data_IF_029139406752
#
_entry.id   IF_029139406752
#
_cell.length_a   1.000
_cell.length_b   1.000
_cell.length_c   1.000
_cell.angle_alpha   90.00
_cell.angle_beta   90.00
_cell.angle_gamma   90.00
#
_symmetry.space_group_name_H-M   'P 1'
#
loop_
_entity.id
_entity.type
_entity.pdbx_description
1 polymer ?
#
# COMPACT_ATOMS: atom_id res chain seq x y z
N UNK A 1 20.22 -2.84 10.20
CA UNK A 1 21.10 -3.29 8.96
C UNK A 1 20.05 -3.40 8.21
N UNK A 2 20.22 -2.53 6.80
CA UNK A 2 19.74 -2.75 5.96
C UNK A 2 18.94 -3.90 5.40
N UNK A 3 17.62 -4.19 5.16
CA UNK A 3 17.10 -5.27 5.05
C UNK A 3 16.79 -5.93 3.18
N UNK A 4 17.00 -4.92 2.46
CA UNK A 4 16.78 -4.60 0.80
C UNK A 4 16.50 -3.36 0.80
N UNK A 5 15.79 -3.32 -0.96
CA UNK A 5 14.83 -2.28 -1.09
C UNK A 5 13.78 -2.87 -1.99
N UNK A 6 12.64 -2.26 -1.83
CA UNK A 6 11.78 -2.24 -2.73
C UNK A 6 11.88 -1.24 -3.96
N UNK A 7 11.77 -1.52 -5.03
CA UNK A 7 11.66 -0.52 -6.01
C UNK A 7 10.61 -0.75 -6.47
N UNK A 8 9.60 0.55 -7.20
CA UNK A 8 8.73 1.08 -7.86
C UNK A 8 8.64 0.23 -9.18
N UNK A 9 7.26 -0.47 -9.04
CA UNK A 9 6.96 -1.67 -10.28
C UNK A 9 6.66 -0.83 -11.69
N UNK A 10 5.80 -0.79 -11.28
CA UNK A 10 4.83 0.18 -11.95
C UNK A 10 4.94 2.13 -12.11
N UNK A 11 5.13 2.28 -13.02
CA UNK A 11 5.92 4.30 -13.08
C UNK A 11 4.29 4.61 -13.35
N UNK A 12 4.26 5.82 -13.12
CA UNK A 12 2.91 6.40 -13.42
C UNK A 12 3.36 7.87 -14.65
N UNK A 13 2.18 7.77 -15.57
CA UNK A 13 2.99 8.82 -16.41
C UNK A 13 1.30 9.33 -16.37
N UNK A 14 0.98 11.04 -15.91
CA UNK A 14 0.13 11.26 -16.45
C UNK A 14 0.07 12.99 -16.06
N UNK A 15 -0.60 14.15 -16.20
CA UNK A 15 -0.33 15.63 -15.92
C UNK A 15 0.28 15.66 -14.80
N UNK A 16 1.45 16.39 -15.03
CA UNK A 16 2.51 16.78 -13.62
C UNK A 16 3.12 15.68 -12.78
N UNK A 17 2.67 14.28 -13.42
CA UNK A 17 3.63 13.01 -13.10
C UNK A 17 4.18 12.30 -13.96
N UNK A 18 5.29 13.28 -14.40
CA UNK A 18 5.85 12.79 -16.10
C UNK A 18 7.38 11.44 -15.44
N UNK A 19 6.69 10.63 -14.09
CA UNK A 19 7.68 9.52 -13.58
C UNK A 19 8.41 9.11 -14.75
N UNK A 20 8.09 8.51 -16.12
CA UNK A 20 8.54 7.54 -16.70
C UNK A 20 9.61 8.27 -17.66
N UNK A 21 9.88 9.45 -17.33
CA UNK A 21 11.05 10.38 -18.24
C UNK A 21 12.12 10.53 -17.48
N UNK A 22 12.06 9.74 -16.15
CA UNK A 22 13.43 10.08 -15.16
C UNK A 22 13.39 8.43 -14.26
N UNK A 23 11.89 8.01 -14.26
CA UNK A 23 12.44 6.34 -13.57
C UNK A 23 12.05 5.40 -14.11
N UNK A 24 13.00 3.84 -13.86
CA UNK A 24 12.80 2.96 -14.55
C UNK A 24 11.94 1.70 -13.99
N UNK A 25 11.20 0.96 -14.55
CA UNK A 25 10.22 0.33 -13.83
C UNK A 25 11.43 -1.12 -13.27
N UNK A 26 10.75 -1.45 -12.17
CA UNK A 26 11.84 -2.68 -11.58
C UNK A 26 11.33 -4.09 -12.19
N UNK A 27 12.31 -4.59 -12.49
CA UNK A 27 12.46 -6.02 -13.06
C UNK A 27 12.43 -6.87 -11.92
N UNK A 28 12.82 -6.41 -10.60
CA UNK A 28 12.56 -7.49 -9.46
C UNK A 28 11.64 -7.67 -9.13
N UNK A 29 10.48 -7.15 -9.36
CA UNK A 29 9.10 -7.02 -8.76
C UNK A 29 8.78 -7.20 -7.42
N UNK A 30 7.78 -7.37 -6.55
CA UNK A 30 7.41 -7.47 -5.32
C UNK A 30 7.96 -8.11 -4.80
N UNK A 31 8.57 -7.58 -2.88
CA UNK A 31 9.65 -8.24 -2.18
C UNK A 31 8.74 -7.79 -0.99
N UNK A 32 9.01 -8.86 0.42
CA UNK A 32 8.58 -9.27 1.62
C UNK A 32 9.82 -9.04 2.40
N UNK A 33 10.07 -8.14 3.30
CA UNK A 33 11.04 -7.84 4.20
C UNK A 33 10.61 -8.77 5.45
N UNK A 34 11.53 -9.61 6.12
CA UNK A 34 11.26 -10.47 6.97
C UNK A 34 12.11 -9.33 8.77
N UNK A 35 11.12 -9.16 9.52
CA UNK A 35 11.53 -8.39 10.17
C UNK A 35 10.97 -8.91 11.98
N UNK A 36 11.81 -8.54 13.00
CA UNK A 36 11.91 -9.12 14.45
C UNK A 36 10.19 -8.81 15.13
N UNK A 37 9.13 -7.99 14.05
CA UNK A 37 7.98 -7.76 14.52
C UNK A 37 6.99 -8.41 13.49
N UNK A 38 7.24 -8.87 12.35
CA UNK A 38 6.39 -9.89 11.44
C UNK A 38 7.05 -9.12 9.85
N UNK A 39 6.48 -9.64 8.96
CA UNK A 39 6.73 -9.72 7.53
C UNK A 39 6.31 -8.01 6.73
N UNK A 40 6.98 -7.71 6.62
CA UNK A 40 6.30 -6.64 5.66
C UNK A 40 6.78 -6.37 4.51
N UNK A 41 5.67 -5.72 3.64
CA UNK A 41 5.37 -5.44 1.61
C UNK A 41 5.55 -4.17 2.12
N UNK A 42 6.39 -3.20 1.11
CA UNK A 42 6.28 -2.35 0.30
C UNK A 42 5.69 -1.89 -1.16
N UNK A 43 4.73 -1.84 -1.13
CA UNK A 43 3.69 -1.21 -2.37
C UNK A 43 4.26 0.68 -3.15
N UNK A 44 5.17 0.99 -3.82
CA UNK A 44 5.22 2.02 -3.91
C UNK A 44 4.27 3.04 -4.96
N UNK A 45 3.50 4.04 -4.41
CA UNK A 45 2.58 5.08 -4.51
C UNK A 45 1.93 4.61 -6.28
N UNK A 46 2.09 4.60 -6.92
CA UNK A 46 1.11 4.19 -8.27
C UNK A 46 1.19 2.78 -8.41
N UNK A 47 2.26 1.74 -7.58
CA UNK A 47 2.39 0.70 -8.04
C UNK A 47 0.52 -0.07 -6.62
N UNK A 48 -0.41 0.78 -6.20
CA UNK A 48 -1.07 0.14 -5.12
C UNK A 48 -2.78 0.53 -6.28
N UNK A 49 -2.76 0.83 -7.11
CA UNK A 49 -3.46 0.96 -8.09
C UNK A 49 -4.15 -0.33 -8.72
N UNK A 50 -2.36 -1.43 -8.87
CA UNK A 50 -2.46 -2.76 -9.39
C UNK A 50 -3.35 -3.68 -8.36
N UNK A 51 -3.89 -4.01 -8.10
CA UNK A 51 -4.46 -5.36 -7.14
C UNK A 51 -3.41 -6.34 -7.18
N UNK A 52 -2.60 -6.63 -7.84
CA UNK A 52 -1.55 -7.20 -7.92
C UNK A 52 -0.62 -7.46 -7.17
N UNK A 53 -0.15 -6.16 -6.74
CA UNK A 53 0.69 -5.04 -6.33
C UNK A 53 0.93 -6.02 -4.77
N UNK A 54 -0.46 -5.56 -3.65
CA UNK A 54 -0.82 -5.84 -2.51
C UNK A 54 -0.98 -7.19 -2.31
N UNK A 55 -1.78 -7.59 -3.36
CA UNK A 55 -2.07 -9.46 -3.39
C UNK A 55 -1.03 -10.11 -3.35
N UNK A 56 0.03 -9.60 -3.99
CA UNK A 56 1.29 -10.34 -4.47
C UNK A 56 2.01 -10.74 -3.34
N UNK A 57 2.33 -9.26 -2.13
CA UNK A 57 2.78 -8.85 -1.41
C UNK A 57 2.10 -9.62 -0.23
N UNK A 58 0.99 -10.07 -0.19
CA UNK A 58 -0.02 -10.73 0.88
C UNK A 58 0.13 -12.07 0.61
N UNK A 59 0.87 -12.62 -0.82
CA UNK A 59 0.47 -14.25 -0.79
C UNK A 59 1.62 -14.51 -0.34
N UNK A 60 2.81 -13.63 -0.39
CA UNK A 60 4.05 -13.75 -0.03
C UNK A 60 4.40 -13.55 1.81
N UNK A 61 3.24 -13.52 2.54
CA UNK A 61 3.20 -13.25 3.61
C UNK A 61 3.31 -12.29 4.45
N UNK A 62 3.47 -11.24 3.49
CA UNK A 62 3.39 -10.06 4.83
C UNK A 62 2.19 -10.02 6.10
N UNK A 63 2.68 -9.27 6.35
CA UNK A 63 1.41 -8.72 7.88
C UNK A 63 1.00 -7.72 7.79
N UNK A 64 1.83 -6.67 7.13
CA UNK A 64 1.67 -5.09 7.03
C UNK A 64 2.54 -4.60 5.77
N UNK A 65 1.46 -4.08 5.19
CA UNK A 65 2.29 -3.33 3.36
C UNK A 65 2.30 -2.21 4.11
N UNK A 66 3.22 -1.36 3.69
CA UNK A 66 3.64 -0.01 3.56
C UNK A 66 3.52 0.77 2.04
N UNK A 67 2.67 2.00 2.26
CA UNK A 67 2.62 2.55 0.70
C UNK A 67 3.03 4.01 1.03
N UNK A 68 4.73 5.05 0.78
CA UNK A 68 5.06 5.84 0.43
C UNK A 68 4.33 6.05 -0.86
N UNK A 69 3.56 7.49 -0.47
CA UNK A 69 2.69 7.72 -1.89
C UNK A 69 2.95 9.71 -1.76
N UNK A 70 2.67 10.54 -3.29
CA UNK A 70 2.23 11.80 -3.00
C UNK A 70 1.20 11.47 -3.41
N UNK A 71 0.00 11.55 -3.34
CA UNK A 71 -1.38 11.74 -3.86
C UNK A 71 -1.90 13.42 -4.01
N UNK A 72 -2.10 14.34 -4.83
CA UNK A 72 -2.42 15.66 -4.81
C UNK A 72 -4.19 15.40 -4.61
N UNK A 73 -4.73 16.99 -4.13
CA UNK A 73 -6.10 17.38 -3.84
C UNK A 73 -6.94 17.43 -4.94
N UNK A 74 -6.25 17.42 -6.05
CA UNK A 74 -6.89 16.80 -7.64
C UNK A 74 -7.60 15.55 -7.48
N UNK A 75 -7.09 14.43 -7.04
CA UNK A 75 -7.02 13.64 -7.37
C UNK A 75 -8.54 12.82 -6.79
N UNK A 76 -8.71 11.78 -6.44
CA UNK A 76 -10.05 11.41 -6.04
C UNK A 76 -9.78 10.29 -4.75
N UNK A 77 -9.31 11.45 -3.88
CA UNK A 77 -8.76 10.78 -2.58
C UNK A 77 -9.74 10.11 -1.56
N UNK A 78 -10.89 10.13 -1.74
CA UNK A 78 -12.30 9.25 -1.63
C UNK A 78 -12.10 8.04 -1.97
N UNK A 79 -11.72 7.55 -3.63
CA UNK A 79 -11.49 6.61 -4.10
C UNK A 79 -10.50 5.53 -3.62
N UNK A 80 -8.85 6.66 -3.46
CA UNK A 80 -7.69 6.15 -2.92
C UNK A 80 -8.14 5.67 -1.96
N UNK A 81 -8.83 6.30 -0.40
CA UNK A 81 -8.81 5.37 0.86
C UNK A 81 -9.99 4.32 0.70
N UNK A 82 -11.14 3.89 -0.21
CA UNK A 82 -11.55 2.93 -0.19
C UNK A 82 -10.88 1.79 -1.14
N UNK A 83 -9.93 2.07 -1.90
CA UNK A 83 -8.84 1.04 -2.71
C UNK A 83 -8.02 0.76 -1.49
N UNK A 84 -7.16 1.53 -0.70
CA UNK A 84 -6.79 0.90 0.42
C UNK A 84 -7.52 -0.04 1.23
N UNK A 85 -8.80 0.26 1.57
CA UNK A 85 -9.55 -0.16 2.36
C UNK A 85 -10.13 -2.08 1.73
N UNK A 86 -10.17 -2.08 0.32
CA UNK A 86 -11.13 -3.15 -0.20
C UNK A 86 -9.87 -4.40 -0.33
N UNK A 87 -8.40 -3.19 -0.70
CA UNK A 87 -7.58 -4.28 -0.89
C UNK A 87 -6.79 -4.88 0.21
N UNK A 88 -6.67 -4.01 1.27
CA UNK A 88 -6.62 -4.71 2.89
C UNK A 88 -7.49 -5.52 3.39
N UNK A 89 -9.09 -6.16 3.21
CA UNK A 89 -9.73 -6.45 3.32
C UNK A 89 -9.77 -7.82 2.34
N UNK A 90 -9.94 -7.83 0.89
CA UNK A 90 -8.99 -8.84 0.39
C UNK A 90 -8.10 -9.47 0.50
N UNK A 91 -7.41 -8.70 0.72
CA UNK A 91 -5.81 -9.99 0.48
C UNK A 91 -5.41 -10.21 2.44
N UNK A 92 -6.63 -9.68 3.27
CA UNK A 92 -6.05 -9.79 4.93
C UNK A 92 -5.09 -9.49 5.17
N UNK A 93 -4.78 -8.64 4.74
CA UNK A 93 -3.26 -7.86 5.64
C UNK A 93 -3.33 -6.22 5.71
N UNK A 94 -3.10 -5.78 6.96
CA UNK A 94 -3.00 -4.50 7.20
C UNK A 94 -2.25 -3.83 6.16
N UNK A 95 -2.25 -2.38 6.64
CA UNK A 95 -1.83 -1.41 5.19
C UNK A 95 -1.92 -0.35 5.97
N UNK A 96 -0.48 0.36 5.75
CA UNK A 96 0.04 2.00 5.85
C UNK A 96 0.24 2.68 5.32
N UNK A 97 -0.53 3.82 4.80
CA UNK A 97 -0.64 4.68 3.82
C UNK A 97 0.28 5.64 4.64
N UNK A 98 1.47 6.29 3.90
CA UNK A 98 1.80 7.81 4.10
C UNK A 98 2.22 8.58 3.07
N UNK A 99 1.21 9.43 2.83
CA UNK A 99 1.23 10.28 1.82
C UNK A 99 1.65 11.73 2.29
N UNK A 100 1.97 12.71 1.38
CA UNK A 100 2.89 13.86 1.05
C UNK A 100 1.53 15.02 1.80
N UNK A 101 2.22 16.04 2.29
CA UNK A 101 1.42 17.33 2.48
C UNK A 101 2.09 18.62 1.80
N UNK A 102 1.67 19.52 1.85
CA UNK A 102 1.64 20.88 1.08
C UNK A 102 1.80 21.01 -0.34
N UNK A 103 2.28 22.35 -0.92
CA UNK A 103 2.70 22.25 -2.39
C UNK A 103 3.63 22.49 -2.71
N UNK A 104 4.24 21.98 -4.05
CA UNK A 104 5.40 21.99 -4.91
C UNK A 104 4.96 22.44 -6.60
N UNK A 105 5.52 23.51 -6.62
CA UNK A 105 4.55 24.47 -8.17
C UNK A 105 3.39 24.50 -7.63
N UNK A 106 2.43 24.25 -8.99
CA UNK A 106 0.99 24.36 -8.68
C UNK A 106 0.27 22.76 -8.00
N UNK A 107 1.16 22.06 -7.65
CA UNK A 107 0.19 20.48 -7.20
C UNK A 107 0.48 20.99 -5.47
N UNK A 108 -0.64 20.55 -4.91
CA UNK A 108 -0.79 20.93 -3.36
C UNK A 108 -1.71 18.84 -3.19
N UNK A 109 -0.90 18.48 -2.36
CA UNK A 109 -0.80 17.71 -1.69
C UNK A 109 -1.63 16.97 -0.83
N UNK A 110 -2.58 15.97 -0.62
CA UNK A 110 -3.99 15.96 -0.02
C UNK A 110 -3.53 15.41 1.49
N UNK A 111 -2.02 15.21 2.10
CA UNK A 111 -2.15 14.30 3.36
C UNK A 111 -3.17 13.18 3.42
N UNK A 112 -3.97 12.84 4.60
CA UNK A 112 -5.08 12.13 4.76
C UNK A 112 -4.40 10.82 4.81
N UNK A 113 -2.72 10.33 5.18
CA UNK A 113 -2.16 9.29 5.43
C UNK A 113 -3.02 8.17 6.38
N UNK A 114 -3.33 7.20 6.28
CA UNK A 114 -3.95 5.81 6.31
C UNK A 114 -3.94 5.09 6.54
N UNK A 115 -4.12 4.24 7.91
CA UNK A 115 -3.75 2.86 8.54
C UNK A 115 -4.92 2.09 8.73
N UNK A 116 -5.23 0.62 8.17
CA UNK A 116 -6.11 -0.07 8.41
C UNK A 116 -5.68 -1.22 8.65
N UNK A 117 -6.74 -1.87 9.55
CA UNK A 117 -6.34 -3.20 9.95
C UNK A 117 -6.63 -4.16 8.81
N UNK A 118 -6.26 -5.76 9.33
CA UNK A 118 -6.33 -6.70 8.13
C UNK A 118 -7.73 -6.98 7.51
N UNK A 119 -8.78 -6.33 8.21
CA UNK A 119 -10.46 -6.31 7.76
C UNK A 119 -10.93 -5.12 6.62
N UNK A 120 -9.78 -4.20 6.78
CA UNK A 120 -10.23 -3.09 6.10
C UNK A 120 -10.29 -1.58 6.71
N UNK A 121 -10.74 -2.34 8.22
CA UNK A 121 -11.22 -0.87 9.02
C UNK A 121 -10.08 -0.09 9.14
N UNK A 122 -10.13 1.28 9.63
CA UNK A 122 -9.33 2.34 9.69
C UNK A 122 -9.18 1.84 11.20
N UNK A 123 -8.05 1.85 11.47
CA UNK A 123 -7.37 1.78 13.04
C UNK A 123 -6.97 3.53 13.26
N UNK A 124 -6.34 4.66 11.84
CA UNK A 124 -6.08 5.84 12.21
C UNK A 124 -5.97 6.66 10.64
N UNK A 125 -6.30 7.60 10.67
CA UNK A 125 -6.13 8.83 9.89
C UNK A 125 -5.51 10.15 10.11
N UNK A 126 -4.99 10.46 9.11
CA UNK A 126 -4.51 11.97 9.13
C UNK A 126 -5.21 12.91 8.54
N UNK A 127 -5.29 14.08 9.08
CA UNK A 127 -6.03 14.72 8.37
C UNK A 127 -5.10 15.74 7.01
N UNK A 128 -5.32 16.71 6.67
CA UNK A 128 -4.55 17.55 5.49
C UNK A 128 -3.23 18.47 6.22
N UNK A 129 -2.50 18.42 7.05
CA UNK A 129 -1.62 19.08 7.47
C UNK A 129 -0.31 18.56 8.38
N UNK A 130 0.54 19.25 8.56
CA UNK A 130 1.81 18.40 9.20
C UNK A 130 1.17 17.83 9.88
N UNK A 131 1.63 16.23 10.48
CA UNK A 131 1.03 15.45 11.70
C UNK A 131 1.94 13.90 11.98
N UNK A 132 2.16 13.45 12.60
CA UNK A 132 2.90 11.98 13.26
C UNK A 132 1.79 11.45 13.78
N UNK A 133 1.04 10.61 12.73
CA UNK A 133 0.18 9.72 13.37
C UNK A 133 0.69 8.56 14.01
N UNK A 134 0.36 7.98 15.04
CA UNK A 134 0.66 6.85 15.70
C UNK A 134 -0.47 6.18 15.28
N UNK A 135 -0.42 4.60 15.32
CA UNK A 135 -1.31 3.29 14.96
C UNK A 135 -0.58 1.66 15.55
N UNK A 136 -1.42 1.38 16.36
CA UNK A 136 -1.08 -0.02 16.78
C UNK A 136 -1.87 -1.03 16.06
N UNK A 137 -1.02 -1.78 15.21
CA UNK A 137 -1.22 -2.60 13.99
C UNK A 137 -0.39 -4.14 15.04
N UNK A 138 -2.12 -5.03 14.95
CA UNK A 138 -1.42 -6.37 15.76
C UNK A 138 -1.15 -7.13 14.26
N UNK A 139 0.33 -7.31 14.10
CA UNK A 139 0.79 -8.03 13.02
C UNK A 139 0.59 -9.45 12.77
N UNK A 140 -0.22 -10.29 13.91
CA UNK A 140 -0.78 -11.56 13.68
C UNK A 140 -2.01 -11.68 13.52
N UNK A 141 -2.73 -10.76 13.52
CA UNK A 141 -4.21 -10.65 12.89
C UNK A 141 -4.49 -10.77 11.34
N UNK A 142 -2.87 -10.32 10.45
CA UNK A 142 -3.12 -10.69 9.24
C UNK A 142 -3.38 -12.45 9.20
N UNK A 143 -2.46 -13.12 9.33
CA UNK A 143 -2.12 -14.81 9.54
C UNK A 143 -3.58 -14.95 10.00
N UNK A 144 -4.31 -14.44 11.07
CA UNK A 144 -5.63 -15.42 11.33
C UNK A 144 -7.01 -15.19 10.80
N UNK A 145 -6.67 -13.49 10.58
CA UNK A 145 -7.88 -13.51 9.37
C UNK A 145 -7.55 -14.23 7.94
N UNK A 146 -6.40 -14.62 7.20
CA UNK A 146 -6.68 -14.86 6.41
C UNK A 146 -6.72 -16.50 6.44
N UNK A 147 -6.19 -17.21 7.59
CA UNK A 147 -6.88 -18.35 8.06
C UNK A 147 -8.34 -18.47 8.21
N UNK A 148 -9.21 -17.86 9.34
CA UNK A 148 -10.84 -17.85 9.28
C UNK A 148 -11.38 -17.52 7.63
N UNK A 149 -10.93 -16.10 6.62
CA UNK A 149 -11.19 -15.61 5.61
C UNK A 149 -10.44 -16.12 4.64
N UNK A 150 -10.68 -17.28 4.09
CA UNK A 150 -9.61 -17.78 2.80
C UNK A 150 -9.97 -17.46 1.45
N UNK A 151 -9.86 -16.39 1.75
CA UNK A 151 -10.27 -15.85 0.28
C UNK A 151 -8.39 -15.85 -0.79
N UNK A 152 -7.62 -15.67 -0.46
CA UNK A 152 -6.33 -16.20 -0.52
C UNK A 152 -6.02 -17.30 -1.24
N UNK A 153 -6.11 -18.99 -0.44
CA UNK A 153 -6.34 -19.72 -0.67
C UNK A 153 -7.13 -20.49 -1.27
N UNK A 154 -8.58 -20.05 -2.13
CA UNK A 154 -9.32 -20.32 -2.67
C UNK A 154 -9.16 -20.43 -4.43
N UNK A 155 -8.20 -19.21 -4.01
CA UNK A 155 -7.90 -18.70 -5.67
C UNK A 155 -7.75 -19.96 -6.72
N UNK A 156 -8.25 -19.95 -8.03
CA UNK A 156 -8.58 -20.92 -9.27
C UNK A 156 -6.76 -20.17 -9.75
N UNK A 157 -5.81 -20.43 -9.47
CA UNK A 157 -4.63 -19.96 -10.20
C UNK A 157 -4.56 -19.80 -12.01
N UNK A 158 -4.63 -21.36 -11.93
CA UNK A 158 -4.83 -21.88 -13.39
C UNK A 158 -5.94 -21.35 -14.14
N UNK A 159 -6.48 -20.17 -13.61
CA UNK A 159 -7.69 -20.06 -14.50
C UNK A 159 -7.65 -18.28 -15.03
N UNK A 160 -6.52 -18.08 -14.22
CA UNK A 160 -6.43 -16.45 -14.30
C UNK A 160 -5.25 -16.14 -15.45
N UNK A 161 -5.59 -15.38 -16.32
CA UNK A 161 -4.86 -15.02 -17.47
C UNK A 161 -3.91 -13.62 -17.55
#
# INVERSE_FOLDING_TARGET
>A
ALLGRQKMVHIAQAAQFYEQDYYTPSDDGFLVFDTPHGKIGIVVCFDRHYPESIRTEALMGADLILIPTANTESEPMEMFDWEVKVQAFQSSVAVAMCNRIGTEGDMAFSGRSLVTDANGDTIAQAGSGEELLYADVDMAASARIRSARPYTSLRRTALYR
#
